data_IF_022219206436
#
_entry.id   IF_022219206436
#
_cell.length_a   1.000
_cell.length_b   1.000
_cell.length_c   1.000
_cell.angle_alpha   90.00
_cell.angle_beta   90.00
_cell.angle_gamma   90.00
#
_symmetry.space_group_name_H-M   'P 1'
#
loop_
_entity.id
_entity.type
_entity.pdbx_description
1 polymer ?
#
# COMPACT_ATOMS: atom_id res chain seq x y z
N UNK A 1 40.53 9.06 7.17
CA UNK A 1 39.72 8.61 6.14
C UNK A 1 39.00 7.45 6.73
N UNK A 2 38.13 7.34 6.99
CA UNK A 2 36.97 6.70 7.52
C UNK A 2 35.97 5.96 6.41
N UNK A 3 36.78 4.94 5.48
CA UNK A 3 35.46 4.26 4.36
C UNK A 3 34.11 3.34 5.25
N UNK A 4 33.13 4.28 5.00
CA UNK A 4 32.08 3.59 5.18
C UNK A 4 31.68 2.44 4.09
N UNK A 5 31.98 1.15 4.72
CA UNK A 5 31.85 -0.52 4.44
C UNK A 5 30.33 -0.52 4.50
N UNK A 6 29.60 -0.10 3.10
CA UNK A 6 27.84 -0.49 2.81
C UNK A 6 27.94 -1.76 3.14
N UNK A 7 26.50 -2.09 4.02
CA UNK A 7 26.77 -3.54 4.28
C UNK A 7 25.74 -4.30 2.17
N UNK A 8 27.28 -5.20 2.68
CA UNK A 8 26.49 -5.77 1.64
C UNK A 8 25.51 -6.56 1.55
N UNK A 9 24.44 -6.25 0.55
CA UNK A 9 23.09 -6.92 0.62
C UNK A 9 23.39 -8.37 0.01
N UNK A 10 22.87 -9.36 1.41
CA UNK A 10 23.25 -10.49 1.35
C UNK A 10 21.91 -11.06 0.76
N UNK A 11 22.19 -12.06 -0.77
CA UNK A 11 21.37 -12.37 -1.21
C UNK A 11 19.96 -13.19 -0.52
N UNK A 12 18.70 -12.87 -1.18
CA UNK A 12 17.72 -13.76 -0.05
C UNK A 12 17.66 -14.76 -0.16
N UNK A 13 17.74 -15.74 1.28
CA UNK A 13 17.61 -16.99 1.16
C UNK A 13 16.48 -17.94 -0.01
N UNK A 14 16.73 -18.85 -0.72
CA UNK A 14 16.48 -19.57 -2.13
C UNK A 14 14.41 -19.83 -1.67
N UNK A 15 14.53 -20.19 0.24
CA UNK A 15 13.21 -20.33 0.66
C UNK A 15 12.52 -18.75 0.33
N UNK A 16 12.74 -17.84 -0.01
CA UNK A 16 12.34 -16.87 0.14
C UNK A 16 11.69 -16.77 -1.33
N UNK A 17 13.03 -16.96 -2.33
CA UNK A 17 12.23 -16.82 -3.93
C UNK A 17 11.36 -17.65 -4.33
N UNK A 18 11.42 -19.01 -3.73
CA UNK A 18 10.16 -19.57 -3.92
C UNK A 18 8.50 -19.17 -3.20
N UNK A 19 8.86 -19.26 -2.08
CA UNK A 19 7.84 -18.25 -1.78
C UNK A 19 7.12 -17.47 -2.30
N UNK A 20 8.07 -16.38 -2.89
CA UNK A 20 7.38 -15.79 -3.69
C UNK A 20 6.53 -16.19 -5.24
N UNK A 21 7.77 -16.67 -5.59
CA UNK A 21 7.17 -17.68 -6.80
C UNK A 21 5.98 -18.19 -6.36
N UNK A 22 5.59 -18.90 -5.56
CA UNK A 22 4.25 -19.89 -5.56
C UNK A 22 3.35 -18.76 -5.28
N UNK A 23 3.51 -17.66 -4.09
CA UNK A 23 2.32 -16.65 -3.85
C UNK A 23 2.04 -16.06 -5.10
N UNK A 24 2.79 -15.66 -6.35
CA UNK A 24 2.71 -15.05 -7.42
C UNK A 24 1.81 -15.73 -8.42
N UNK A 25 2.26 -17.06 -8.13
CA UNK A 25 1.13 -18.21 -8.87
C UNK A 25 0.08 -18.37 -8.30
N UNK A 26 0.21 -18.36 -7.61
CA UNK A 26 -0.97 -18.83 -6.22
C UNK A 26 -1.98 -17.56 -6.84
N UNK A 27 -1.70 -16.04 -6.99
CA UNK A 27 -2.22 -14.76 -7.18
C UNK A 27 -2.94 -14.94 -8.66
N UNK A 28 -1.97 -15.51 -9.41
CA UNK A 28 -2.12 -15.16 -11.03
C UNK A 28 -3.37 -16.73 -11.23
N UNK A 29 -3.57 -17.72 -10.16
CA UNK A 29 -4.19 -18.52 -10.71
C UNK A 29 -5.15 -18.52 -9.82
N UNK A 30 -5.76 -17.51 -8.66
CA UNK A 30 -6.91 -16.80 -8.26
C UNK A 30 -7.78 -16.13 -9.38
N UNK A 31 -7.16 -15.20 -9.99
CA UNK A 31 -7.33 -14.18 -10.85
C UNK A 31 -7.47 -14.93 -12.38
N UNK A 32 -6.82 -15.69 -12.69
CA UNK A 32 -7.15 -16.25 -14.12
C UNK A 32 -8.48 -17.49 -13.57
N UNK A 33 -8.82 -18.15 -12.95
CA UNK A 33 -10.30 -19.04 -12.51
C UNK A 33 -11.46 -18.21 -12.26
N UNK A 34 -11.60 -16.63 -12.26
CA UNK A 34 -12.42 -16.00 -11.95
C UNK A 34 -12.89 -16.18 -10.37
N UNK A 35 -12.38 -16.55 -9.21
CA UNK A 35 -12.43 -17.10 -8.33
C UNK A 35 -12.96 -15.42 -7.72
N UNK A 36 -12.28 -14.41 -8.07
CA UNK A 36 -12.51 -12.98 -7.52
C UNK A 36 -13.79 -12.77 -7.89
N UNK A 37 -13.94 -13.28 -8.86
CA UNK A 37 -15.55 -12.57 -9.40
C UNK A 37 -16.75 -13.58 -8.43
N UNK A 38 -16.55 -14.89 -8.31
CA UNK A 38 -17.43 -15.71 -7.22
C UNK A 38 -16.85 -15.04 -6.06
N UNK A 39 -16.50 -14.85 -5.20
CA UNK A 39 -15.82 -14.21 -4.11
C UNK A 39 -17.35 -12.59 -4.06
N UNK A 40 -16.70 -12.04 -4.94
CA UNK A 40 -17.42 -10.87 -5.07
C UNK A 40 -19.02 -11.47 -4.74
N UNK A 41 -19.81 -11.87 -5.78
CA UNK A 41 -20.96 -12.43 -5.81
C UNK A 41 -21.16 -12.69 -4.26
N UNK A 42 -20.77 -13.61 -3.72
CA UNK A 42 -20.77 -13.86 -1.89
C UNK A 42 -20.99 -12.74 -1.17
N UNK A 43 -20.09 -11.16 -1.86
CA UNK A 43 -19.98 -10.34 -0.08
C UNK A 43 -21.25 -9.11 -1.07
N UNK A 44 -21.45 -9.58 -2.62
CA UNK A 44 -22.32 -8.78 -3.20
C UNK A 44 -23.65 -8.99 -3.93
N UNK A 45 -24.51 -8.87 -4.05
CA UNK A 45 -25.42 -9.54 -5.28
C UNK A 45 -25.93 -8.46 -6.13
N UNK A 46 -26.37 -8.57 -6.84
CA UNK A 46 -27.15 -7.75 -7.94
C UNK A 46 -27.58 -6.47 -7.30
N UNK A 47 -27.91 -6.72 -6.14
CA UNK A 47 -28.78 -5.78 -5.15
C UNK A 47 -27.73 -4.52 -4.38
N UNK A 48 -26.78 -4.55 -4.73
CA UNK A 48 -25.46 -3.95 -4.21
C UNK A 48 -24.84 -4.70 -3.23
N UNK A 49 -23.70 -4.47 -2.74
CA UNK A 49 -22.86 -4.62 -1.39
C UNK A 49 -23.69 -5.07 -0.11
N UNK A 50 -24.19 -5.95 0.51
CA UNK A 50 -24.32 -5.99 1.45
C UNK A 50 -24.17 -5.45 2.82
N UNK A 51 -22.93 -5.37 3.07
CA UNK A 51 -22.07 -4.26 3.44
C UNK A 51 -22.09 -2.93 3.63
N UNK A 52 -22.58 -2.54 2.82
CA UNK A 52 -22.37 -0.90 2.56
C UNK A 52 -23.17 -0.39 3.90
N UNK A 53 -24.00 -0.58 4.21
CA UNK A 53 -24.51 0.21 5.49
C UNK A 53 -23.98 -0.02 6.85
N UNK A 54 -22.92 -0.89 6.73
CA UNK A 54 -22.32 -0.98 8.30
C UNK A 54 -21.62 0.00 8.65
N UNK A 55 -22.14 0.49 9.24
CA UNK A 55 -21.43 1.95 9.94
C UNK A 55 -20.18 1.62 9.94
N UNK A 56 -19.13 0.68 10.20
CA UNK A 56 -17.98 0.14 10.02
C UNK A 56 -17.17 0.89 9.04
N UNK A 57 -18.00 0.18 7.77
CA UNK A 57 -17.06 0.10 6.26
C UNK A 57 -17.51 1.72 5.74
N UNK A 58 -18.75 2.21 6.46
CA UNK A 58 -19.32 2.71 5.52
C UNK A 58 -18.48 4.87 6.53
N UNK A 59 -18.83 4.64 7.63
CA UNK A 59 -17.92 5.83 8.13
C UNK A 59 -17.01 6.00 8.80
N UNK A 60 -16.72 4.51 9.52
CA UNK A 60 -15.13 4.49 9.68
C UNK A 60 -14.01 4.53 8.96
N UNK A 61 -14.24 3.40 7.86
CA UNK A 61 -13.25 2.77 6.69
C UNK A 61 -13.22 4.08 5.31
N UNK A 62 -14.62 4.23 5.37
CA UNK A 62 -15.03 5.02 4.04
C UNK A 62 -14.77 6.52 4.29
N UNK A 63 -15.55 7.25 5.32
CA UNK A 63 -15.63 8.69 5.37
C UNK A 63 -13.90 8.98 6.40
N UNK A 64 -13.72 8.42 7.34
CA UNK A 64 -12.65 8.60 8.37
C UNK A 64 -11.39 8.11 7.16
N UNK A 65 -11.27 7.29 6.92
CA UNK A 65 -10.05 6.93 6.75
C UNK A 65 -10.11 7.50 5.32
N UNK A 66 -10.69 7.94 4.50
CA UNK A 66 -10.70 8.53 3.44
C UNK A 66 -10.03 10.11 3.70
N UNK A 67 -10.61 10.56 4.78
CA UNK A 67 -10.12 12.20 5.30
C UNK A 67 -9.12 12.16 5.98
N UNK A 68 -8.19 11.23 6.49
CA UNK A 68 -7.34 10.81 7.19
C UNK A 68 -6.02 10.73 6.14
N UNK A 69 -6.66 9.40 5.25
CA UNK A 69 -5.30 9.53 4.08
C UNK A 69 -5.31 10.68 3.04
N UNK A 70 -6.32 11.68 3.21
CA UNK A 70 -5.84 13.20 2.13
C UNK A 70 -5.69 14.00 2.72
N UNK A 71 -5.54 14.22 4.30
CA UNK A 71 -4.97 14.85 5.32
C UNK A 71 -3.55 14.28 5.14
N UNK A 72 -2.84 13.02 5.26
CA UNK A 72 -1.39 12.86 5.55
C UNK A 72 -1.07 13.21 3.62
N UNK A 73 -1.54 12.87 2.80
CA UNK A 73 -0.99 13.13 1.31
C UNK A 73 -1.13 14.67 1.61
N UNK A 74 -1.83 15.40 2.37
CA UNK A 74 -1.54 17.10 1.57
C UNK A 74 -0.35 17.43 2.39
N UNK A 75 -0.34 16.78 4.04
CA UNK A 75 0.74 17.17 4.48
C UNK A 75 1.92 16.56 4.20
N UNK A 76 1.77 15.78 3.01
CA UNK A 76 2.97 14.98 2.80
C UNK A 76 3.91 16.19 1.56
N UNK A 77 2.24 16.67 0.91
CA UNK A 77 2.77 17.80 -0.13
C UNK A 77 3.30 18.55 0.10
N UNK A 78 2.49 19.32 1.23
CA UNK A 78 2.74 20.70 1.95
C UNK A 78 4.37 20.48 2.45
N UNK A 79 4.95 19.33 2.93
CA UNK A 79 6.61 18.96 3.44
C UNK A 79 7.25 19.19 2.03
N UNK A 80 7.14 18.72 1.05
CA UNK A 80 7.81 18.49 -0.25
C UNK A 80 7.85 20.12 -1.22
N UNK A 81 6.50 20.58 -0.21
CA UNK A 81 6.43 22.47 -1.10
C UNK A 81 7.02 23.23 0.04
N UNK A 82 6.76 23.22 1.35
CA UNK A 82 6.99 24.11 2.47
C UNK A 82 8.16 23.15 3.28
N UNK A 83 9.38 23.72 3.26
CA UNK A 83 10.39 22.38 4.30
C UNK A 83 10.30 23.07 5.15
N UNK A 84 9.48 22.65 6.36
CA UNK A 84 9.45 22.90 7.55
C UNK A 84 10.48 22.11 8.38
N UNK A 85 12.22 22.67 9.07
CA UNK A 85 12.68 22.04 10.32
C UNK A 85 13.82 21.04 9.43
N UNK A 86 14.09 19.92 9.75
CA UNK A 86 15.32 19.25 9.65
C UNK A 86 15.01 19.13 7.99
N UNK A 87 13.83 19.48 7.18
CA UNK A 87 13.66 18.80 5.71
C UNK A 87 14.61 19.98 4.70
N UNK A 88 14.91 21.12 5.31
CA UNK A 88 15.10 21.96 4.74
C UNK A 88 16.65 21.61 4.28
N UNK A 89 17.25 20.59 4.84
CA UNK A 89 18.42 20.07 4.58
C UNK A 89 18.37 18.91 3.42
N UNK A 90 16.83 18.79 3.00
CA UNK A 90 17.28 17.77 1.84
C UNK A 90 17.09 18.58 0.56
N UNK A 91 17.70 18.29 -0.42
CA UNK A 91 17.66 18.70 -1.76
C UNK A 91 16.23 18.68 -2.36
N UNK A 92 15.85 19.03 -3.03
CA UNK A 92 14.19 18.87 -3.45
C UNK A 92 13.88 17.65 -3.92
N UNK A 93 14.74 16.97 -5.04
CA UNK A 93 14.87 15.57 -5.46
C UNK A 93 14.70 14.40 -4.32
N UNK A 94 15.58 14.69 -3.17
CA UNK A 94 15.67 13.32 -2.08
C UNK A 94 14.41 13.55 -1.03
N UNK A 95 13.39 14.64 -1.16
CA UNK A 95 11.78 14.57 -0.62
C UNK A 95 10.74 13.81 -1.51
N UNK A 96 11.17 13.95 -2.70
CA UNK A 96 10.14 13.05 -3.93
C UNK A 96 10.33 11.55 -3.95
N UNK A 97 11.42 11.15 -3.57
CA UNK A 97 11.79 9.69 -3.78
C UNK A 97 10.90 9.56 -1.97
#
# INVERSE_FOLDING_TARGET
MTTLALPYSQPLPRRLWLASFALLGATLAWDATGLDRTVMHWLADSSGFALRHQWLLERVLHDVARQLATLVFLVLVAMVLLPLGPLRQLSRWQRAE
#
